data_IF_718807179296
#
_entry.id   IF_718807179296
#
_cell.length_a   1.000
_cell.length_b   1.000
_cell.length_c   1.000
_cell.angle_alpha   90.00
_cell.angle_beta   90.00
_cell.angle_gamma   90.00
#
_symmetry.space_group_name_H-M   'P 1'
#
loop_
_entity.id
_entity.type
_entity.pdbx_description
1 polymer ?
#
# COMPACT_ATOMS: atom_id res chain seq x y z
N UNK A 1 -23.00 -10.51 -6.68
CA UNK A 1 -23.11 -8.97 -7.07
C UNK A 1 -21.78 -8.75 -6.89
N UNK A 2 -20.77 -8.23 -8.47
CA UNK A 2 -19.74 -8.23 -8.92
C UNK A 2 -18.87 -7.40 -7.92
N UNK A 3 -17.52 -8.28 -7.68
CA UNK A 3 -16.72 -7.33 -6.54
C UNK A 3 -16.60 -6.11 -7.17
N UNK A 4 -16.25 -6.07 -8.86
CA UNK A 4 -15.67 -4.67 -9.61
C UNK A 4 -16.36 -4.43 -10.39
N UNK A 5 -16.30 -3.20 -10.49
CA UNK A 5 -17.48 -2.18 -11.82
C UNK A 5 -16.77 -2.09 -13.21
N UNK A 6 -15.17 -2.57 -12.91
CA UNK A 6 -14.46 -2.69 -13.86
C UNK A 6 -14.32 -4.00 -14.69
N UNK A 7 -14.80 -4.56 -15.64
CA UNK A 7 -15.00 -5.68 -15.94
C UNK A 7 -14.26 -6.31 -17.99
N UNK A 8 -13.84 -7.07 -18.33
CA UNK A 8 -13.92 -7.68 -19.82
C UNK A 8 -14.85 -8.56 -19.79
N UNK A 9 -15.26 -8.59 -20.95
CA UNK A 9 -16.31 -9.36 -22.05
C UNK A 9 -16.09 -9.86 -23.10
N UNK A 10 -16.50 -10.86 -23.93
CA UNK A 10 -16.24 -11.34 -25.22
C UNK A 10 -17.29 -10.09 -25.65
N UNK A 11 -16.57 -9.77 -26.87
CA UNK A 11 -17.19 -9.37 -28.07
C UNK A 11 -16.33 -10.03 -29.65
N UNK A 12 -16.98 -10.74 -29.66
CA UNK A 12 -16.82 -11.78 -31.04
C UNK A 12 -15.34 -12.60 -30.53
N UNK A 13 -14.16 -12.47 -31.46
CA UNK A 13 -13.06 -13.41 -31.49
C UNK A 13 -12.20 -12.69 -29.96
N UNK A 14 -12.63 -11.31 -29.12
CA UNK A 14 -12.00 -10.55 -28.95
C UNK A 14 -12.38 -10.50 -27.25
N UNK A 15 -11.93 -10.25 -26.57
CA UNK A 15 -12.09 -9.44 -24.89
C UNK A 15 -12.35 -7.83 -25.03
N UNK A 16 -13.17 -7.37 -24.88
CA UNK A 16 -13.63 -5.75 -24.55
C UNK A 16 -13.25 -5.39 -23.22
N UNK A 17 -12.31 -4.99 -22.67
CA UNK A 17 -12.14 -4.16 -21.23
C UNK A 17 -12.58 -3.31 -20.56
N UNK A 18 -13.72 -2.89 -19.94
CA UNK A 18 -14.92 -1.39 -19.82
C UNK A 18 -14.85 -1.15 -18.46
N UNK A 19 -14.77 -0.04 -17.29
CA UNK A 19 -14.70 0.58 -16.49
C UNK A 19 -13.75 1.57 -16.12
N UNK A 20 -13.33 1.46 -14.86
CA UNK A 20 -12.82 2.88 -13.68
C UNK A 20 -12.07 1.78 -12.93
N UNK A 21 -11.13 2.37 -12.68
CA UNK A 21 -9.86 2.17 -11.20
C UNK A 21 -9.02 3.63 -10.87
N UNK A 22 -9.64 3.64 -9.64
CA UNK A 22 -9.23 4.70 -8.69
C UNK A 22 -7.74 3.77 -8.02
N UNK A 23 -7.27 5.35 -7.48
CA UNK A 23 -5.91 5.08 -6.72
C UNK A 23 -4.80 3.97 -7.60
N UNK A 24 -4.50 3.97 -8.71
CA UNK A 24 -3.71 3.58 -9.85
C UNK A 24 -2.32 4.21 -9.53
N UNK A 25 -1.85 3.50 -8.61
CA UNK A 25 -0.40 4.41 -8.04
C UNK A 25 0.46 3.83 -8.88
N UNK A 26 1.31 4.66 -9.45
CA UNK A 26 2.41 4.46 -10.71
C UNK A 26 1.77 4.25 -12.06
N UNK A 27 0.83 3.83 -12.43
CA UNK A 27 0.26 4.10 -13.44
C UNK A 27 0.70 5.19 -14.68
N UNK A 28 0.75 5.68 -13.84
CA UNK A 28 0.77 7.33 -14.96
C UNK A 28 2.40 7.42 -15.36
N UNK A 29 3.26 6.35 -14.69
CA UNK A 29 4.94 6.41 -15.09
C UNK A 29 5.03 5.06 -15.83
N UNK A 30 4.03 4.12 -15.61
CA UNK A 30 4.03 2.65 -16.05
C UNK A 30 4.01 2.78 -17.87
N UNK A 31 4.87 2.12 -18.53
CA UNK A 31 4.66 1.33 -19.93
C UNK A 31 3.08 0.50 -20.14
N UNK A 32 2.93 -0.31 -18.84
CA UNK A 32 1.99 -1.72 -18.60
C UNK A 32 1.29 -1.22 -17.43
N UNK A 33 0.05 -1.68 -17.25
CA UNK A 33 -0.53 -1.70 -16.14
C UNK A 33 -1.60 -3.12 -15.95
N UNK A 34 -1.47 -3.53 -14.60
CA UNK A 34 -2.08 -4.68 -14.47
C UNK A 34 -2.97 -4.45 -13.33
N UNK A 35 -4.30 -4.90 -14.01
CA UNK A 35 -5.91 -4.51 -13.59
C UNK A 35 -6.32 -5.82 -13.04
N UNK A 36 -6.53 -5.79 -11.88
CA UNK A 36 -7.55 -6.59 -11.22
C UNK A 36 -9.12 -6.13 -11.61
N UNK A 37 -9.84 -7.00 -12.04
CA UNK A 37 -10.99 -7.20 -12.57
C UNK A 37 -12.12 -8.32 -12.52
N UNK A 38 -13.12 -8.56 -13.00
CA UNK A 38 -14.21 -9.68 -13.26
C UNK A 38 -14.48 -9.44 -14.55
N UNK A 39 -14.49 -11.38 -15.26
CA UNK A 39 -15.03 -11.58 -16.21
C UNK A 39 -16.60 -11.74 -16.22
N UNK A 40 -16.96 -11.80 -17.32
CA UNK A 40 -18.73 -11.83 -18.00
C UNK A 40 -19.28 -12.77 -16.34
N UNK A 41 -18.36 -13.76 -15.88
CA UNK A 41 -18.81 -14.83 -14.91
C UNK A 41 -18.92 -14.17 -13.87
N UNK A 42 -18.37 -13.15 -13.32
CA UNK A 42 -18.08 -12.72 -12.07
C UNK A 42 -16.96 -13.12 -11.78
N UNK A 43 -16.22 -13.84 -12.36
CA UNK A 43 -14.53 -14.42 -12.02
C UNK A 43 -13.27 -13.49 -12.36
N UNK A 44 -12.93 -13.10 -10.99
CA UNK A 44 -11.67 -12.32 -11.09
C UNK A 44 -10.53 -12.55 -11.69
N UNK A 45 -10.19 -12.10 -12.54
CA UNK A 45 -8.79 -12.12 -13.32
C UNK A 45 -8.00 -11.19 -13.03
N UNK A 46 -6.68 -10.89 -13.64
CA UNK A 46 -6.32 -9.93 -14.11
C UNK A 46 -5.95 -9.82 -15.73
N UNK A 47 -5.47 -8.59 -15.72
CA UNK A 47 -5.27 -8.01 -16.79
C UNK A 47 -3.75 -6.92 -17.21
N UNK A 48 -3.06 -7.18 -18.31
CA UNK A 48 -2.57 -6.52 -18.28
C UNK A 48 -2.38 -5.71 -19.54
N UNK A 49 -2.41 -4.43 -19.98
CA UNK A 49 -2.57 -3.28 -21.05
C UNK A 49 -1.29 -2.64 -21.52
N UNK A 50 -0.95 -1.82 -22.44
CA UNK A 50 -0.27 -1.02 -22.66
C UNK A 50 -0.85 0.11 -21.70
N UNK A 51 -0.03 1.17 -21.26
CA UNK A 51 -0.33 2.66 -21.21
C UNK A 51 -1.51 3.15 -22.15
N UNK A 52 -0.59 2.91 -23.55
CA UNK A 52 -1.05 3.67 -24.62
C UNK A 52 -1.69 2.98 -25.98
N UNK A 53 -2.36 2.01 -25.26
CA UNK A 53 -3.07 1.20 -25.70
C UNK A 53 -4.64 2.29 -26.65
N UNK A 54 -5.25 1.71 -27.39
CA UNK A 54 -6.72 2.40 -27.48
C UNK A 54 -7.33 2.43 -26.53
N UNK A 55 -8.29 3.21 -26.46
CA UNK A 55 -9.35 3.02 -24.98
C UNK A 55 -8.60 3.14 -23.72
N UNK A 56 -6.96 3.38 -23.16
CA UNK A 56 -6.90 3.77 -22.20
C UNK A 56 -6.28 5.14 -21.53
N UNK A 57 -6.80 5.66 -20.80
CA UNK A 57 -6.55 7.07 -20.30
C UNK A 57 -6.00 7.18 -19.22
N UNK A 58 -5.25 7.13 -18.38
CA UNK A 58 -4.84 8.11 -17.17
C UNK A 58 -4.37 9.44 -16.74
N UNK A 59 -5.37 9.33 -15.63
CA UNK A 59 -5.19 10.34 -15.27
C UNK A 59 -4.72 11.14 -14.48
N UNK A 60 -4.07 12.21 -14.43
CA UNK A 60 -3.16 13.01 -13.14
C UNK A 60 -3.99 13.57 -12.25
N UNK A 61 -5.16 13.42 -11.78
CA UNK A 61 -5.94 14.05 -11.18
C UNK A 61 -5.94 13.47 -9.93
N UNK A 62 -4.68 13.34 -8.91
CA UNK A 62 -4.60 12.65 -7.57
C UNK A 62 -4.90 14.26 -6.95
N UNK A 63 -5.94 14.57 -5.41
CA UNK A 63 -6.03 15.48 -4.88
C UNK A 63 -5.89 15.23 -3.23
N UNK A 64 -5.57 14.42 -2.83
CA UNK A 64 -5.52 13.71 -1.88
C UNK A 64 -4.08 14.37 -1.24
N UNK A 65 -4.17 14.33 0.42
CA UNK A 65 -3.30 14.70 1.17
C UNK A 65 -2.26 14.09 1.15
N UNK A 66 -1.11 15.10 0.63
CA UNK A 66 0.64 14.28 0.21
C UNK A 66 0.84 13.38 -0.96
N UNK A 67 1.53 12.83 -1.02
CA UNK A 67 1.90 11.67 -2.17
C UNK A 67 1.25 11.78 -3.69
N UNK A 68 1.77 12.94 -3.97
CA UNK A 68 1.59 13.60 -5.36
C UNK A 68 2.70 13.09 -6.52
N UNK A 69 3.44 12.87 -5.74
CA UNK A 69 4.55 12.39 -6.84
C UNK A 69 4.19 10.71 -6.99
N UNK A 70 3.24 9.82 -6.25
CA UNK A 70 2.90 8.72 -6.42
C UNK A 70 1.68 8.64 -7.82
N UNK A 71 1.17 9.51 -8.45
CA UNK A 71 0.08 9.35 -9.52
C UNK A 71 -0.62 8.59 -9.15
N UNK A 72 -1.33 8.48 -8.04
CA UNK A 72 -2.34 7.74 -7.57
C UNK A 72 -4.09 8.19 -8.37
N UNK A 73 -3.72 8.56 -9.46
CA UNK A 73 -5.14 8.78 -9.93
C UNK A 73 -6.24 8.20 -10.51
N UNK A 74 -6.94 8.66 -11.66
CA UNK A 74 -7.76 7.65 -12.13
C UNK A 74 -7.48 6.97 -13.32
N UNK A 75 -7.41 5.47 -13.74
CA UNK A 75 -7.62 5.09 -14.95
C UNK A 75 -8.79 4.48 -15.37
N UNK A 76 -8.94 5.08 -16.95
CA UNK A 76 -10.44 5.11 -17.58
C UNK A 76 -9.77 3.63 -18.85
N UNK A 77 -10.84 2.56 -18.92
CA UNK A 77 -10.89 1.86 -19.84
C UNK A 77 -12.11 2.23 -20.44
N UNK A 78 -11.75 2.09 -21.69
CA UNK A 78 -13.36 2.39 -22.48
C UNK A 78 -13.10 1.55 -24.33
N UNK A 79 -13.58 -0.02 -23.75
CA UNK A 79 -13.46 -0.72 -25.39
C UNK A 79 -12.27 -1.32 -25.52
N UNK A 80 -11.27 -1.09 -24.56
CA UNK A 80 -9.93 -1.49 -24.74
C UNK A 80 -9.79 -3.17 -25.32
N UNK A 81 -8.99 -3.89 -26.31
CA UNK A 81 -9.08 -4.97 -26.63
C UNK A 81 -8.00 -5.89 -25.80
N UNK A 82 -8.43 -6.78 -25.26
CA UNK A 82 -7.77 -7.65 -25.08
C UNK A 82 -7.31 -9.00 -25.42
N UNK A 83 -6.43 -9.68 -25.40
CA UNK A 83 -5.58 -11.22 -25.93
C UNK A 83 -5.97 -12.04 -24.56
N UNK A 84 -6.20 -13.23 -24.92
CA UNK A 84 -5.91 -14.11 -24.24
C UNK A 84 -5.12 -13.99 -23.56
N UNK A 85 -4.05 -14.22 -23.77
CA UNK A 85 -2.57 -14.11 -23.89
C UNK A 85 -2.34 -13.11 -22.28
N UNK A 86 -3.15 -12.39 -22.34
CA UNK A 86 -2.97 -11.09 -21.37
C UNK A 86 -3.67 -10.94 -20.14
N UNK A 87 -4.55 -11.91 -20.38
CA UNK A 87 -5.38 -12.19 -18.80
C UNK A 87 -5.43 -13.53 -18.34
N UNK A 88 -4.88 -13.37 -16.99
CA UNK A 88 -4.63 -14.37 -16.23
C UNK A 88 -5.70 -14.43 -14.98
N UNK A 89 -5.91 -15.72 -14.35
CA UNK A 89 -6.52 -15.74 -13.36
C UNK A 89 -5.93 -15.15 -11.82
N UNK A 90 -6.97 -13.97 -11.23
CA UNK A 90 -6.72 -13.67 -10.03
C UNK A 90 -6.03 -13.85 -9.10
N UNK A 91 -5.07 -15.13 -9.20
CA UNK A 91 -4.98 -16.28 -8.42
C UNK A 91 -3.95 -14.98 -7.17
N UNK A 92 -4.34 -14.24 -6.33
CA UNK A 92 -3.85 -13.91 -4.97
C UNK A 92 -3.71 -14.94 -3.60
N UNK A 93 -2.32 -15.00 -3.81
CA UNK A 93 -1.78 -15.82 -2.48
C UNK A 93 -2.42 -16.03 -1.34
N UNK A 94 -2.90 -16.80 -0.34
CA UNK A 94 -3.89 -17.04 0.54
C UNK A 94 -3.85 -16.18 1.75
N UNK A 95 -2.77 -16.09 1.80
CA UNK A 95 -2.21 -14.74 3.17
C UNK A 95 -1.83 -13.47 2.21
N UNK A 96 -2.23 -12.88 0.75
CA UNK A 96 -2.09 -11.74 0.87
C UNK A 96 -2.34 -10.64 1.45
N UNK A 97 -3.55 -10.79 2.21
CA UNK A 97 -4.60 -9.68 2.73
C UNK A 97 -3.20 -9.63 4.24
N UNK A 98 -2.56 -10.59 4.85
CA UNK A 98 -2.24 -10.56 6.34
C UNK A 98 -0.81 -10.09 5.67
N UNK A 99 0.03 -10.45 4.30
CA UNK A 99 0.91 -9.51 3.81
C UNK A 99 1.08 -8.33 3.72
N UNK A 100 0.21 -7.78 2.79
CA UNK A 100 0.21 -6.43 3.12
C UNK A 100 -0.17 -5.58 4.09
N UNK A 101 -0.93 -6.17 5.48
CA UNK A 101 -0.68 -5.16 6.49
C UNK A 101 0.43 -5.41 7.02
N UNK A 102 1.18 -6.73 7.21
CA UNK A 102 2.60 -6.40 7.83
C UNK A 102 2.99 -5.59 7.24
N UNK A 103 2.94 -5.19 5.48
CA UNK A 103 3.99 -4.22 5.33
C UNK A 103 3.62 -2.38 5.64
N UNK A 104 2.30 -2.44 5.74
CA UNK A 104 1.65 -1.33 6.79
C UNK A 104 2.53 -1.16 8.41
N UNK A 105 2.30 -2.31 8.70
CA UNK A 105 2.87 -2.13 10.31
C UNK A 105 4.28 -1.95 10.60
N UNK A 106 5.28 -2.60 9.53
CA UNK A 106 6.41 -2.45 8.72
C UNK A 106 6.71 -0.99 8.80
N UNK A 107 6.08 -0.26 8.57
CA UNK A 107 6.44 0.87 7.40
C UNK A 107 6.11 1.96 9.23
N UNK A 108 4.89 1.72 9.86
CA UNK A 108 4.43 2.42 10.77
C UNK A 108 5.67 2.15 11.85
N UNK A 109 5.71 1.26 12.26
CA UNK A 109 7.01 0.95 12.96
C UNK A 109 8.29 1.69 12.65
N UNK A 110 9.01 2.01 11.23
CA UNK A 110 9.93 2.54 10.87
C UNK A 110 9.67 3.79 11.10
N UNK A 111 8.81 4.35 10.97
CA UNK A 111 7.30 5.95 10.99
C UNK A 111 8.33 6.16 12.67
N UNK A 112 7.64 5.42 13.75
CA UNK A 112 7.84 5.38 15.03
C UNK A 112 9.07 5.77 15.45
N UNK A 113 9.78 4.44 15.03
CA UNK A 113 11.65 4.97 15.38
C UNK A 113 12.42 5.81 15.08
N UNK A 114 11.86 6.49 13.67
CA UNK A 114 12.63 7.96 13.45
C UNK A 114 12.03 8.93 14.31
N UNK A 115 10.37 8.97 14.31
CA UNK A 115 10.09 10.12 14.97
C UNK A 115 10.21 10.50 16.54
N UNK A 116 10.41 8.97 17.25
CA UNK A 116 10.92 8.69 18.46
C UNK A 116 12.59 9.51 18.80
N UNK A 117 13.10 9.32 18.21
CA UNK A 117 14.76 9.41 17.87
C UNK A 117 14.78 11.21 17.63
N UNK A 118 14.25 11.55 16.57
CA UNK A 118 14.41 13.14 16.31
C UNK A 118 13.22 14.13 17.55
N UNK A 119 12.38 13.48 17.99
CA UNK A 119 11.77 14.35 19.21
C UNK A 119 12.88 13.88 20.40
N UNK A 120 13.34 13.18 20.50
CA UNK A 120 14.86 12.79 21.71
C UNK A 120 15.52 13.92 21.49
N UNK A 121 16.24 14.13 20.23
CA UNK A 121 17.42 14.92 19.78
C UNK A 121 16.66 15.94 19.86
N UNK A 122 15.68 16.64 19.41
CA UNK A 122 15.37 18.34 19.59
C UNK A 122 14.92 18.29 20.66
N UNK A 123 14.94 17.64 22.01
CA UNK A 123 14.66 17.88 23.05
C UNK A 123 15.67 18.25 23.81
N UNK A 124 16.53 17.21 23.57
CA UNK A 124 18.07 17.06 24.37
C UNK A 124 18.93 18.63 23.70
N UNK A 125 18.80 19.14 22.43
CA UNK A 125 19.19 20.33 21.97
C UNK A 125 18.71 21.39 22.13
N UNK A 126 17.45 21.42 22.92
CA UNK A 126 16.35 23.11 23.36
C UNK A 126 17.12 23.33 24.40
N UNK A 127 17.36 24.92 24.09
CA UNK A 127 17.81 25.63 24.76
C UNK A 127 16.76 26.88 24.88
N UNK A 128 15.34 26.78 24.66
CA UNK A 128 14.60 27.84 24.81
C UNK A 128 13.78 27.18 26.09
N UNK A 129 13.76 27.86 26.88
CA UNK A 129 12.74 27.40 27.97
C UNK A 129 11.50 28.11 28.06
N UNK A 130 10.12 28.25 28.42
CA UNK A 130 9.03 28.74 29.38
C UNK A 130 9.46 29.34 30.74
N UNK A 131 8.59 30.46 31.04
CA UNK A 131 8.89 30.60 32.34
C UNK A 131 7.69 29.53 33.45
N UNK A 132 7.01 29.08 32.79
CA UNK A 132 6.49 27.89 33.45
C UNK A 132 6.83 26.44 33.21
N UNK A 133 7.90 26.48 33.29
CA UNK A 133 8.50 25.26 32.70
C UNK A 133 9.07 24.53 34.03
N UNK A 134 8.64 23.19 34.50
CA UNK A 134 9.25 22.44 35.76
C UNK A 134 10.58 22.17 36.01
N UNK A 135 11.86 22.85 35.41
CA UNK A 135 13.20 22.85 35.07
C UNK A 135 13.54 23.55 33.94
N UNK A 136 15.10 24.41 34.02
CA UNK A 136 15.79 24.67 33.53
C UNK A 136 15.93 24.27 31.94
N UNK A 137 16.11 23.59 32.00
CA UNK A 137 15.93 22.73 30.21
C UNK A 137 15.11 21.83 29.93
N UNK A 138 14.35 21.42 28.44
CA UNK A 138 13.62 20.61 28.40
C UNK A 138 14.18 19.11 28.76
N UNK A 139 15.29 19.01 28.52
CA UNK A 139 15.77 17.62 28.61
C UNK A 139 16.01 17.07 30.24
N UNK A 140 15.54 18.56 31.00
CA UNK A 140 15.32 17.68 32.69
C UNK A 140 13.97 17.91 33.23
N UNK A 141 13.13 18.33 32.19
CA UNK A 141 11.26 18.46 32.12
C UNK A 141 10.78 17.19 32.94
N UNK A 142 10.35 16.70 33.84
CA UNK A 142 10.04 15.70 33.83
C UNK A 142 8.93 14.89 33.04
N UNK A 143 7.71 16.19 32.97
CA UNK A 143 6.57 16.48 31.98
C UNK A 143 6.86 15.71 30.64
N UNK A 144 8.08 16.70 30.00
CA UNK A 144 8.65 16.26 28.42
C UNK A 144 9.10 14.88 28.30
N UNK A 145 9.96 14.74 29.47
CA UNK A 145 10.52 13.32 29.51
C UNK A 145 10.05 12.28 29.81
N UNK A 146 8.51 12.38 30.46
CA UNK A 146 7.33 11.38 30.05
C UNK A 146 6.62 11.31 28.78
N UNK A 147 6.86 12.29 27.94
CA UNK A 147 6.22 12.41 27.11
C UNK A 147 7.11 11.68 25.77
N UNK A 148 8.41 11.65 26.07
CA UNK A 148 9.54 11.08 25.26
C UNK A 148 9.86 9.41 25.89
N UNK A 149 9.20 9.19 26.61
CA UNK A 149 9.95 7.83 27.36
C UNK A 149 8.41 6.90 26.61
N UNK A 150 7.04 7.80 27.00
CA UNK A 150 5.92 7.12 26.00
C UNK A 150 6.41 6.64 24.22
N UNK A 151 6.59 8.14 23.63
CA UNK A 151 6.56 7.64 22.14
C UNK A 151 8.11 6.66 21.89
N UNK A 152 9.53 6.53 23.00
CA UNK A 152 10.14 5.43 22.88
C UNK A 152 9.60 3.84 23.25
N UNK A 153 8.50 3.89 24.12
CA UNK A 153 8.21 2.82 24.39
C UNK A 153 7.05 2.44 23.14
N UNK A 154 6.14 3.04 22.81
CA UNK A 154 5.22 2.78 21.91
C UNK A 154 6.10 2.02 20.30
N UNK A 155 7.39 2.80 19.93
CA UNK A 155 8.02 2.65 19.18
C UNK A 155 8.92 1.14 19.15
N UNK A 156 9.31 1.12 20.07
CA UNK A 156 9.85 0.01 20.49
C UNK A 156 8.88 -1.31 20.35
N UNK A 157 7.56 -1.11 21.12
CA UNK A 157 6.58 -2.16 21.17
C UNK A 157 6.03 -2.64 19.46
N UNK A 158 6.09 -1.76 18.62
CA UNK A 158 5.40 -1.49 17.25
C UNK A 158 6.83 -2.46 16.52
N UNK A 159 7.97 -1.66 16.52
CA UNK A 159 9.09 -2.53 16.33
C UNK A 159 9.84 -3.83 16.39
N UNK A 160 8.74 -4.24 17.90
CA UNK A 160 9.00 -5.89 18.39
C UNK A 160 7.99 -6.57 18.04
N UNK A 161 6.99 -6.12 17.50
CA UNK A 161 5.66 -6.94 16.81
C UNK A 161 6.01 -7.48 15.59
N UNK A 162 6.55 -6.31 14.59
CA UNK A 162 6.62 -6.35 13.35
C UNK A 162 7.40 -7.71 12.79
N UNK A 163 8.77 -7.99 13.52
CA UNK A 163 9.18 -9.38 13.33
C UNK A 163 7.87 -10.11 13.91
N UNK A 164 7.59 -10.56 14.92
CA UNK A 164 6.47 -11.66 15.02
C UNK A 164 5.81 -11.94 13.72
N UNK A 165 4.67 -10.81 13.75
CA UNK A 165 4.15 -11.16 12.61
C UNK A 165 4.93 -11.25 11.58
N UNK A 166 6.01 -11.11 10.61
CA UNK A 166 6.48 -11.38 9.74
C UNK A 166 6.54 -13.23 10.15
N UNK A 167 7.26 -13.72 11.19
CA UNK A 167 7.15 -14.93 11.45
C UNK A 167 6.00 -15.76 11.41
N UNK A 168 5.04 -15.25 11.69
CA UNK A 168 3.47 -16.03 11.70
C UNK A 168 3.52 -15.91 9.92
N UNK A 169 3.89 -15.59 9.40
CA UNK A 169 3.44 -15.00 7.59
C UNK A 169 4.27 -16.23 6.89
N UNK A 170 5.26 -17.02 7.77
CA UNK A 170 6.18 -17.91 7.30
C UNK A 170 5.36 -19.45 6.66
N UNK A 171 4.53 -19.79 7.82
CA UNK A 171 4.10 -20.88 7.63
C UNK A 171 3.31 -20.97 6.51
N UNK A 172 2.30 -19.55 6.55
CA UNK A 172 1.11 -20.27 5.37
C UNK A 172 1.77 -19.83 3.99
N UNK A 173 3.37 -19.06 3.30
CA UNK A 173 3.64 -19.25 2.59
C UNK A 173 4.87 -20.70 2.44
N UNK A 174 5.36 -20.98 3.46
CA UNK A 174 6.10 -22.69 3.12
C UNK A 174 4.55 -23.76 2.95
N UNK A 175 3.40 -23.73 3.49
CA UNK A 175 2.40 -24.22 2.73
C UNK A 175 1.89 -24.22 1.92
N UNK A 176 1.52 -23.13 0.76
CA UNK A 176 1.29 -22.70 -0.17
C UNK A 176 2.64 -23.24 -1.09
N UNK A 177 3.69 -22.82 -0.84
CA UNK A 177 4.89 -23.53 -1.92
C UNK A 177 4.87 -25.23 -1.61
N UNK A 178 4.69 -25.90 -1.15
CA UNK A 178 4.99 -27.76 -1.06
C UNK A 178 3.59 -27.71 -1.17
N UNK A 179 2.17 -27.16 -1.77
CA UNK A 179 1.09 -27.73 -2.75
C UNK A 179 1.71 -28.09 -3.93
N UNK A 180 2.62 -27.25 -4.18
CA UNK A 180 2.81 -26.98 -5.62
C UNK A 180 3.94 -27.23 -6.31
N UNK A 181 4.94 -28.43 -4.92
CA UNK A 181 5.37 -29.87 -5.57
C UNK A 181 5.36 -31.37 -5.17
N UNK A 182 3.82 -31.49 -5.38
CA UNK A 182 3.36 -33.07 -5.70
C UNK A 182 3.19 -32.89 -6.98
#
# INVERSE_FOLDING_TARGET
RSMFSTQIKRGGDRWRLNGKKFYTTGSHYSDWINISLTDENDKGVSVTVSHTAPGVSVLNDWNGFGQTLTASGTAIFENVEIQDADIREDAHFGYAPAFYQLIHLATLAGIGRAQSGEVAALVAARTRTYSNGNAPRAADDAQILQVVGRLRSAAYTSGAIAPHAAQALIRPFEAQHQIGSA
#
